data_IF_735748678090
#
_entry.id   IF_735748678090
#
_cell.length_a   1.000
_cell.length_b   1.000
_cell.length_c   1.000
_cell.angle_alpha   90.00
_cell.angle_beta   90.00
_cell.angle_gamma   90.00
#
_symmetry.space_group_name_H-M   'P 1'
#
loop_
_entity.id
_entity.type
_entity.pdbx_description
1 polymer ?
#
# COMPACT_ATOMS: atom_id res chain seq x y z
N UNK A 1 2.33 -2.38 3.40
CA UNK A 1 2.06 -1.63 4.23
C UNK A 1 2.85 -0.61 4.23
N UNK A 2 4.43 -0.65 4.62
CA UNK A 2 5.23 -0.36 4.87
C UNK A 2 5.46 0.86 3.38
N UNK A 3 5.22 0.28 2.26
CA UNK A 3 5.69 0.95 0.73
C UNK A 3 4.47 2.30 0.69
N UNK A 4 3.47 1.94 1.07
CA UNK A 4 2.11 2.44 0.91
C UNK A 4 2.35 3.58 2.03
N UNK A 5 2.63 3.07 3.66
CA UNK A 5 2.81 3.96 4.93
C UNK A 5 1.75 4.01 5.11
N UNK A 6 0.98 3.01 5.36
CA UNK A 6 -0.37 2.76 5.53
C UNK A 6 -0.43 2.10 7.25
N UNK A 7 1.11 1.53 7.51
CA UNK A 7 1.19 0.67 8.52
C UNK A 7 0.34 1.03 9.95
N UNK A 8 0.84 2.46 10.51
CA UNK A 8 0.77 2.81 11.75
C UNK A 8 -0.68 3.34 12.07
N UNK A 9 -1.38 3.60 10.82
CA UNK A 9 -2.91 4.03 10.78
C UNK A 9 -4.03 2.54 10.88
N UNK A 10 -3.07 1.57 10.30
CA UNK A 10 -3.93 0.25 10.15
C UNK A 10 -3.68 -0.73 11.18
N UNK A 11 -2.33 -0.78 11.72
CA UNK A 11 -2.24 -1.86 12.84
C UNK A 11 -1.18 -1.60 14.12
N UNK A 12 -0.77 -0.40 14.35
CA UNK A 12 -0.38 1.02 15.19
C UNK A 12 0.30 -0.07 15.06
N UNK A 13 1.49 -0.42 16.68
CA UNK A 13 2.75 -1.19 16.82
C UNK A 13 2.38 -2.54 16.61
N UNK A 14 1.51 -2.88 16.29
CA UNK A 14 1.18 -4.51 16.04
C UNK A 14 0.92 -5.31 14.92
N UNK A 15 1.04 -6.75 14.80
CA UNK A 15 1.01 -7.32 13.18
C UNK A 15 -0.39 -7.78 13.22
N UNK A 16 -0.29 -8.02 12.07
CA UNK A 16 -1.70 -8.45 10.99
C UNK A 16 -1.96 -9.38 11.66
N UNK A 17 -3.44 -9.46 12.13
CA UNK A 17 -3.96 -10.96 12.84
C UNK A 17 -4.17 -11.52 11.27
N UNK A 18 -4.60 -13.42 11.36
CA UNK A 18 -5.00 -13.96 10.37
C UNK A 18 -6.74 -13.46 9.99
N UNK A 19 -6.39 -13.28 8.69
CA UNK A 19 -7.29 -13.01 7.61
C UNK A 19 -7.49 -11.81 7.81
N UNK A 20 -7.04 -10.82 8.22
CA UNK A 20 -6.84 -9.12 7.55
C UNK A 20 -6.98 -9.06 6.33
N UNK A 21 -7.52 -7.94 5.80
CA UNK A 21 -7.43 -8.00 4.31
C UNK A 21 -7.42 -5.99 4.04
N UNK A 22 -6.46 -5.98 3.27
CA UNK A 22 -6.34 -4.70 2.36
C UNK A 22 -6.73 -5.11 1.01
N UNK A 23 -7.72 -3.51 0.95
CA UNK A 23 -8.51 -3.69 0.20
C UNK A 23 -8.16 -2.23 -1.04
N UNK A 24 -7.68 -2.31 -2.13
CA UNK A 24 -7.31 -1.48 -2.82
C UNK A 24 -8.35 -0.82 -3.94
N UNK A 25 -8.94 -0.01 -4.22
CA UNK A 25 -10.25 0.56 -5.05
C UNK A 25 -9.20 1.40 -5.74
N UNK A 26 -9.41 1.38 -6.98
CA UNK A 26 -9.17 2.57 -7.99
C UNK A 26 -11.13 2.98 -8.56
N UNK A 27 -11.16 4.46 -8.47
CA UNK A 27 -12.10 4.61 -8.40
C UNK A 27 -11.77 6.12 -9.46
N UNK A 28 -13.08 6.29 -10.50
CA UNK A 28 -13.02 7.85 -10.79
C UNK A 28 -14.43 8.93 -9.94
N UNK A 29 -13.25 9.90 -9.96
CA UNK A 29 -14.55 10.82 -8.86
C UNK A 29 -14.33 11.92 -10.44
N UNK A 30 -14.92 12.53 -10.19
CA UNK A 30 -15.14 13.96 -11.63
C UNK A 30 -14.00 13.83 -12.34
N UNK A 31 -14.30 12.72 -13.32
CA UNK A 31 -13.05 12.64 -14.34
C UNK A 31 -11.35 11.93 -13.68
N UNK A 32 -11.62 12.47 -12.39
CA UNK A 32 -9.92 11.56 -11.98
C UNK A 32 -10.10 10.51 -11.17
N UNK A 33 -8.89 10.14 -11.87
CA UNK A 33 -8.45 8.63 -11.00
C UNK A 33 -8.13 8.92 -10.04
N UNK A 34 -8.58 8.09 -8.62
CA UNK A 34 -8.21 8.60 -7.80
C UNK A 34 -8.27 6.95 -6.63
N UNK A 35 -7.71 6.84 -6.01
CA UNK A 35 -7.01 5.32 -4.98
C UNK A 35 -7.94 5.62 -3.63
N UNK A 36 -8.22 4.78 -3.09
CA UNK A 36 -8.96 4.39 -1.73
C UNK A 36 -8.21 3.24 -1.18
N UNK A 37 -7.79 3.36 -0.01
CA UNK A 37 -7.56 1.92 0.87
C UNK A 37 -7.93 1.62 2.11
N UNK A 38 -8.59 0.69 2.14
CA UNK A 38 -9.10 0.13 3.52
C UNK A 38 -8.51 -0.89 4.12
N UNK A 39 -8.82 -1.45 5.16
CA UNK A 39 -8.24 -2.22 6.27
C UNK A 39 -8.76 -2.98 6.79
N UNK A 40 -9.15 -3.92 7.01
CA UNK A 40 -10.08 -4.73 7.81
C UNK A 40 -9.51 -5.47 8.78
N UNK A 41 -9.82 -5.38 9.77
CA UNK A 41 -9.18 -6.00 10.78
C UNK A 41 -10.90 -7.56 11.30
N UNK A 42 -10.16 -8.31 11.14
CA UNK A 42 -11.24 -9.92 11.47
C UNK A 42 -11.86 -9.75 12.76
N UNK A 43 -10.84 -9.23 14.15
CA UNK A 43 -11.57 -9.65 15.21
C UNK A 43 -12.71 -8.35 15.31
N UNK A 44 -12.47 -7.29 15.01
CA UNK A 44 -13.61 -6.13 15.24
C UNK A 44 -14.14 -5.89 13.92
N UNK A 45 -14.23 -7.14 12.67
CA UNK A 45 -15.22 -6.89 11.48
C UNK A 45 -15.05 -4.86 11.11
N UNK A 46 -14.14 -4.39 11.83
CA UNK A 46 -14.44 -2.71 11.02
C UNK A 46 -13.54 -3.03 9.93
N UNK A 47 -13.90 -2.23 8.80
CA UNK A 47 -13.42 -1.38 7.52
C UNK A 47 -12.91 -0.38 7.81
N UNK A 48 -11.57 -0.40 8.48
CA UNK A 48 -11.23 1.32 7.92
C UNK A 48 -10.59 1.78 6.75
N UNK A 49 -11.08 3.40 6.74
CA UNK A 49 -10.38 3.87 5.91
C UNK A 49 -9.18 4.22 6.05
N UNK A 50 -8.10 3.59 5.38
CA UNK A 50 -6.41 4.43 5.43
C UNK A 50 -5.88 4.78 4.79
N UNK A 51 -6.86 5.65 3.38
CA UNK A 51 -6.55 6.50 2.21
C UNK A 51 -5.63 7.81 2.80
N UNK A 52 -5.50 8.36 3.62
CA UNK A 52 -5.08 9.73 4.04
C UNK A 52 -3.70 9.44 4.58
N UNK A 53 -3.53 8.55 5.12
CA UNK A 53 -2.27 7.75 5.46
C UNK A 53 -1.26 7.33 4.61
N UNK A 54 -1.60 7.47 3.27
CA UNK A 54 -0.79 7.05 2.09
C UNK A 54 0.17 8.12 1.83
N UNK A 55 1.46 7.71 1.89
CA UNK A 55 2.09 8.69 1.51
C UNK A 55 2.06 9.87 0.37
N UNK A 56 2.43 10.95 0.84
CA UNK A 56 1.65 11.88 -0.05
C UNK A 56 0.73 11.97 -0.37
N UNK A 57 -0.54 11.33 0.43
CA UNK A 57 -2.29 11.81 0.41
C UNK A 57 -2.94 12.45 1.59
N UNK A 58 -2.23 13.16 2.59
CA UNK A 58 -2.14 13.59 3.75
C UNK A 58 -3.28 14.70 3.69
N UNK A 59 -4.93 14.61 4.14
CA UNK A 59 -5.69 15.45 4.01
C UNK A 59 -7.03 15.32 3.14
N UNK A 60 -6.41 14.20 2.11
CA UNK A 60 -6.65 13.39 1.02
C UNK A 60 -8.02 12.46 1.44
N UNK A 61 -9.91 12.52 1.30
CA UNK A 61 -10.53 11.88 1.56
C UNK A 61 -10.60 10.66 0.45
N UNK A 62 -9.98 10.77 -0.89
CA UNK A 62 -9.88 9.95 -1.88
C UNK A 62 -7.81 10.33 -2.66
N UNK A 63 -7.44 9.60 -2.48
CA UNK A 63 -5.94 10.09 -3.03
C UNK A 63 -5.90 10.49 -4.50
N UNK A 64 -5.58 11.19 -5.53
CA UNK A 64 -5.14 11.16 -6.44
C UNK A 64 -4.19 9.98 -7.28
N UNK A 65 -4.72 8.97 -8.02
CA UNK A 65 -3.47 8.18 -8.52
C UNK A 65 -2.20 8.61 -8.83
N UNK A 66 -1.75 9.96 -9.76
CA UNK A 66 -0.38 10.46 -9.58
C UNK A 66 -0.35 10.53 -8.53
N UNK A 67 -0.40 11.11 -7.34
CA UNK A 67 0.37 11.12 -6.45
C UNK A 67 0.86 9.67 -5.52
N UNK A 68 -0.09 8.54 -5.97
CA UNK A 68 -0.08 7.05 -5.20
C UNK A 68 1.23 6.84 -6.16
N UNK A 69 1.10 6.76 -7.57
CA UNK A 69 2.37 6.48 -8.39
C UNK A 69 3.62 7.28 -8.08
N UNK A 70 3.57 8.66 -8.00
CA UNK A 70 4.49 9.65 -7.88
C UNK A 70 5.50 9.23 -6.38
N UNK A 71 4.99 8.56 -5.56
CA UNK A 71 5.39 7.67 -4.46
C UNK A 71 5.51 6.16 -4.85
N UNK A 72 6.78 4.99 -4.59
CA UNK A 72 7.57 5.64 -3.33
C UNK A 72 9.15 5.01 -4.37
N UNK A 73 9.94 5.72 -5.29
CA UNK A 73 10.90 4.61 -5.54
C UNK A 73 11.39 3.73 -5.09
N UNK A 74 12.42 4.14 -3.70
CA UNK A 74 12.83 3.23 -2.61
C UNK A 74 11.48 1.59 -2.69
N UNK A 75 10.60 2.14 -2.99
CA UNK A 75 9.49 0.71 -2.91
C UNK A 75 9.24 0.23 -4.29
N UNK A 76 9.93 0.57 -5.22
CA UNK A 76 9.75 0.01 -6.76
C UNK A 76 10.88 -0.67 -7.00
N UNK A 77 10.62 -1.96 -7.24
CA UNK A 77 11.85 -3.08 -8.31
C UNK A 77 11.78 -2.25 -9.89
N UNK A 78 12.94 -2.22 -10.53
CA UNK A 78 12.94 -1.91 -11.94
C UNK A 78 12.95 -3.31 -12.45
N UNK A 79 13.52 -4.47 -11.67
CA UNK A 79 14.02 -6.06 -12.14
C UNK A 79 13.44 -6.66 -11.05
N UNK A 80 12.20 -7.10 -10.52
CA UNK A 80 12.40 -8.41 -9.72
C UNK A 80 12.83 -9.49 -9.51
N UNK A 81 12.95 -10.56 -11.08
CA UNK A 81 13.90 -11.42 -11.05
C UNK A 81 15.56 -11.11 -10.87
N UNK A 82 15.97 -10.02 -11.17
CA UNK A 82 17.57 -9.96 -10.72
C UNK A 82 17.68 -9.49 -9.36
N UNK A 83 16.74 -9.03 -8.72
CA UNK A 83 16.43 -8.64 -7.23
C UNK A 83 16.23 -9.80 -6.21
N UNK A 84 15.13 -10.13 -6.38
CA UNK A 84 15.26 -11.51 -6.02
C UNK A 84 15.75 -12.77 -6.03
N UNK A 85 16.33 -13.19 -7.30
CA UNK A 85 17.45 -14.28 -7.41
C UNK A 85 18.94 -14.38 -7.56
N UNK A 86 19.26 -14.66 -6.89
CA UNK A 86 20.71 -14.62 -6.35
C UNK A 86 21.10 -15.02 -7.76
N UNK A 87 22.41 -14.34 -8.44
CA UNK A 87 22.72 -15.10 -9.14
C UNK A 87 23.90 -16.23 -8.97
N UNK A 88 23.20 -17.49 -9.13
CA UNK A 88 24.00 -18.57 -8.74
C UNK A 88 25.56 -18.93 -9.06
N UNK A 89 25.91 -18.52 -8.25
CA UNK A 89 27.90 -18.58 -7.77
C UNK A 89 28.17 -19.49 -9.25
N UNK A 90 28.65 -19.58 -10.46
CA UNK A 90 29.28 -20.32 -11.26
C UNK A 90 30.45 -20.58 -10.61
N UNK A 91 29.93 -22.07 -10.09
CA UNK A 91 31.24 -22.73 -9.31
C UNK A 91 32.06 -23.25 -10.59
N UNK A 92 33.27 -22.52 -10.09
CA UNK A 92 34.40 -22.94 -11.33
C UNK A 92 35.39 -24.07 -10.37
#
# INVERSE_FOLDING_TARGET
MESLGIREAALGDGYPPYNTLLILELRRIKDMPVVKVFYRDPHTSLLMDVTSSIRGCKGYVACPLELVLGCCPQYITSDREKECHSKKSKLR
#
